data_IF_029322694439
#
_entry.id   IF_029322694439
#
_cell.length_a   1.000
_cell.length_b   1.000
_cell.length_c   1.000
_cell.angle_alpha   90.00
_cell.angle_beta   90.00
_cell.angle_gamma   90.00
#
_symmetry.space_group_name_H-M   'P 1'
#
loop_
_entity.id
_entity.type
_entity.pdbx_description
1 polymer ?
#
# COMPACT_ATOMS: atom_id res chain seq x y z
N UNK A 1 -4.24 -7.49 -13.78
CA UNK A 1 -4.90 -7.71 -12.33
C UNK A 1 -6.51 -8.50 -12.43
N UNK A 2 -6.96 -9.25 -11.81
CA UNK A 2 -8.39 -9.16 -11.80
C UNK A 2 -9.18 -7.84 -10.79
N UNK A 3 -10.58 -7.81 -10.69
CA UNK A 3 -11.33 -7.21 -10.67
C UNK A 3 -11.24 -6.95 -8.91
N UNK A 4 -11.03 -8.03 -8.06
CA UNK A 4 -11.08 -8.22 -6.97
C UNK A 4 -10.09 -7.64 -5.85
N UNK A 5 -8.76 -8.06 -6.53
CA UNK A 5 -7.77 -7.31 -6.28
C UNK A 5 -7.47 -5.82 -6.79
N UNK A 6 -7.97 -5.21 -8.07
CA UNK A 6 -8.32 -3.85 -8.08
C UNK A 6 -8.51 -3.07 -7.00
N UNK A 7 -10.01 -3.45 -6.52
CA UNK A 7 -11.06 -3.23 -5.74
C UNK A 7 -10.48 -3.24 -4.09
N UNK A 8 -9.34 -4.44 -4.22
CA UNK A 8 -8.84 -4.38 -2.81
C UNK A 8 -7.89 -3.35 -2.07
N UNK A 9 -6.78 -2.61 -3.30
CA UNK A 9 -5.66 -2.15 -4.07
C UNK A 9 -6.60 -0.34 -3.48
N UNK A 10 -7.39 -0.31 -4.50
CA UNK A 10 -8.71 1.15 -3.97
C UNK A 10 -9.07 1.42 -2.51
N UNK A 11 -9.52 0.25 -2.05
CA UNK A 11 -10.20 0.05 -0.74
C UNK A 11 -8.86 0.32 0.29
N UNK A 12 -7.24 -0.28 0.27
CA UNK A 12 -6.27 0.00 1.06
C UNK A 12 -5.55 2.08 1.04
N UNK A 13 -5.82 2.44 -0.84
CA UNK A 13 -5.46 3.52 -0.93
C UNK A 13 -6.78 4.59 -0.44
N UNK A 14 -7.93 4.31 0.01
CA UNK A 14 -9.14 4.90 0.09
C UNK A 14 -8.98 5.31 2.25
N UNK A 15 -8.50 4.36 2.29
CA UNK A 15 -8.00 4.21 4.18
C UNK A 15 -6.95 4.99 4.23
N UNK A 16 -5.90 5.09 3.68
CA UNK A 16 -4.58 5.87 3.60
C UNK A 16 -5.19 7.20 3.27
N UNK A 17 -6.15 7.61 3.31
CA UNK A 17 -6.42 9.08 2.83
C UNK A 17 -7.61 9.34 3.63
N UNK A 18 -8.28 8.24 4.36
CA UNK A 18 -9.39 9.06 5.23
C UNK A 18 -8.89 8.43 6.82
N UNK A 19 -8.03 7.77 7.17
CA UNK A 19 -7.54 8.07 8.13
C UNK A 19 -6.61 8.20 8.76
N UNK A 20 -6.39 9.38 9.38
CA UNK A 20 -5.27 9.97 10.54
C UNK A 20 -4.60 8.51 11.12
N UNK A 21 -3.37 8.03 10.62
CA UNK A 21 -2.40 7.05 10.68
C UNK A 21 -3.44 5.48 10.73
N UNK A 22 -3.18 4.63 10.13
CA UNK A 22 -3.65 3.59 9.59
C UNK A 22 -2.40 2.67 10.99
N UNK A 23 -2.81 1.81 11.47
CA UNK A 23 -2.41 0.84 12.26
C UNK A 23 -1.05 0.48 11.73
N UNK A 24 0.41 0.37 12.43
CA UNK A 24 1.93 0.11 12.05
C UNK A 24 1.86 -1.24 10.88
N UNK A 25 0.63 -2.17 10.72
CA UNK A 25 0.88 -3.33 10.13
C UNK A 25 0.63 -3.21 8.75
N UNK A 26 -0.10 -1.73 8.42
CA UNK A 26 -0.66 -1.49 7.39
C UNK A 26 0.05 -0.52 6.39
N UNK A 27 0.51 0.07 7.52
CA UNK A 27 1.72 1.69 7.37
C UNK A 27 3.02 1.37 7.63
N UNK A 28 4.04 1.60 7.35
CA UNK A 28 5.17 0.98 7.64
C UNK A 28 6.05 1.95 7.48
N UNK A 29 6.73 3.27 8.45
CA UNK A 29 7.94 3.66 7.78
C UNK A 29 9.12 3.12 7.86
N UNK A 30 9.71 4.02 6.21
CA UNK A 30 10.81 2.86 5.86
C UNK A 30 12.13 3.71 5.88
N UNK A 31 12.47 5.15 5.65
CA UNK A 31 13.02 6.26 5.81
C UNK A 31 12.69 7.59 5.27
N UNK A 32 13.43 8.42 5.23
CA UNK A 32 13.14 10.18 4.95
C UNK A 32 12.15 10.31 4.56
N UNK A 33 10.30 10.36 5.30
CA UNK A 33 9.35 10.41 4.89
C UNK A 33 8.78 9.46 3.67
N UNK A 34 9.45 8.25 3.73
CA UNK A 34 8.80 7.41 2.55
C UNK A 34 7.98 6.33 3.50
N UNK A 35 6.87 6.14 3.06
CA UNK A 35 6.17 4.90 3.96
C UNK A 35 5.92 3.90 2.77
N UNK A 36 5.24 2.49 3.30
CA UNK A 36 5.14 1.41 2.69
C UNK A 36 3.81 1.46 3.06
N UNK A 37 2.24 1.08 2.22
CA UNK A 37 1.39 0.51 2.47
C UNK A 37 1.55 -1.06 1.85
N UNK A 38 1.17 -1.95 2.85
CA UNK A 38 0.77 -3.61 2.52
C UNK A 38 -0.74 -3.87 2.57
N UNK A 39 -0.68 -4.44 1.45
CA UNK A 39 -2.29 -5.06 1.10
C UNK A 39 -2.07 -6.03 0.26
N UNK A 40 -2.53 -7.11 1.74
CA UNK A 40 -2.88 -8.68 1.12
C UNK A 40 -4.09 -9.09 0.39
N UNK A 41 -4.08 -9.76 -0.63
CA UNK A 41 -5.27 -10.20 -1.34
C UNK A 41 -4.92 -12.04 -2.07
N UNK A 42 -5.77 -12.70 -1.57
CA UNK A 42 -5.81 -14.19 -2.00
C UNK A 42 -4.22 -14.79 -2.07
N UNK A 43 -3.14 -14.74 -1.04
CA UNK A 43 -2.08 -15.08 -0.42
C UNK A 43 -0.87 -14.27 -1.42
N UNK A 44 -1.72 -13.25 -2.49
CA UNK A 44 -0.50 -12.45 -2.93
C UNK A 44 0.05 -10.36 -1.96
N UNK A 45 0.88 -10.16 -1.99
CA UNK A 45 1.16 -9.09 -1.11
C UNK A 45 1.63 -8.48 -1.92
N UNK A 46 0.67 -6.78 -1.96
CA UNK A 46 0.78 -5.49 -3.01
C UNK A 46 1.72 -4.89 -1.91
N UNK A 47 2.38 -3.98 -2.64
CA UNK A 47 3.37 -2.96 -1.52
C UNK A 47 3.30 -1.74 -2.37
N UNK A 48 2.49 -0.58 -1.92
CA UNK A 48 2.33 0.77 -2.64
C UNK A 48 3.34 1.31 -1.35
N UNK A 49 4.48 2.38 -2.25
CA UNK A 49 5.48 3.32 -2.23
C UNK A 49 5.12 4.53 -1.96
N UNK A 50 4.95 5.56 -0.78
CA UNK A 50 4.30 6.57 -0.91
C UNK A 50 4.84 7.98 0.27
N UNK A 51 4.76 8.81 0.12
CA UNK A 51 5.54 9.69 0.62
C UNK A 51 4.59 11.10 1.25
N UNK A 52 4.18 11.59 1.93
CA UNK A 52 4.03 12.57 2.14
C UNK A 52 4.13 14.43 1.64
N UNK A 53 3.88 14.97 0.80
CA UNK A 53 4.55 16.36 0.35
C UNK A 53 2.24 16.94 1.12
N UNK A 54 3.52 18.03 1.76
CA UNK A 54 2.55 18.91 2.87
C UNK A 54 1.04 18.11 3.04
N UNK A 55 -0.12 18.46 2.72
CA UNK A 55 -1.59 17.69 2.86
C UNK A 55 -1.74 16.31 1.79
N UNK A 56 -0.56 16.47 0.95
CA UNK A 56 -1.01 15.51 -0.31
C UNK A 56 -0.27 14.42 0.03
N UNK A 57 -1.22 12.94 -0.15
CA UNK A 57 -0.42 11.69 -0.36
C UNK A 57 0.52 11.69 -1.78
N UNK A 58 1.68 11.58 -1.70
CA UNK A 58 2.19 11.39 -3.14
C UNK A 58 2.85 9.60 -3.57
N UNK A 59 2.19 9.07 -4.58
CA UNK A 59 2.25 7.50 -4.69
C UNK A 59 3.38 7.54 -5.49
N UNK A 60 4.81 6.62 -5.23
CA UNK A 60 6.30 6.81 -5.67
C UNK A 60 6.60 5.92 -6.33
N UNK A 61 5.54 4.88 -6.37
CA UNK A 61 5.93 3.53 -7.60
C UNK A 61 4.39 2.44 -7.00
N UNK A 62 4.12 2.05 -8.36
CA UNK A 62 2.71 1.08 -8.34
C UNK A 62 3.85 -0.06 -9.08
N UNK A 63 4.90 -0.75 -9.12
CA UNK A 63 5.10 -2.09 -8.95
C UNK A 63 4.51 -2.89 -8.34
N UNK A 64 3.65 -3.69 -8.94
CA UNK A 64 2.95 -5.25 -8.45
C UNK A 64 3.95 -6.29 -8.44
N UNK A 65 5.06 -5.95 -7.60
CA UNK A 65 5.57 -7.20 -6.73
C UNK A 65 4.89 -8.39 -6.53
N UNK A 66 5.04 -9.27 -7.12
CA UNK A 66 4.09 -10.55 -7.20
C UNK A 66 5.10 -11.64 -6.23
N UNK A 67 5.09 -11.51 -4.68
CA UNK A 67 6.19 -12.24 -4.49
C UNK A 67 5.55 -13.80 -4.60
N UNK A 68 5.63 -14.57 -5.48
CA UNK A 68 4.83 -16.20 -4.71
C UNK A 68 6.58 -16.78 -4.23
N UNK A 69 5.61 -16.64 -2.62
CA UNK A 69 6.58 -18.07 -1.88
C UNK A 69 6.14 -19.35 -2.68
N UNK A 70 6.65 -20.20 -3.25
CA UNK A 70 6.74 -21.40 -3.53
C UNK A 70 6.69 -22.22 -2.24
N UNK A 71 6.04 -22.94 -1.60
CA UNK A 71 6.49 -24.09 -0.64
C UNK A 71 6.50 -25.45 -1.32
#
# INVERSE_FOLDING_TARGET
MDKGTQEKVLYGLLLLKTQDGLPAKYVKFLKEGLYELRIEWQGNIYRIFFCYDKEHIVILFNECFLYRANN
#
